data_IF_186789336348
#
_entry.id   IF_186789336348
#
_cell.length_a   1.000
_cell.length_b   1.000
_cell.length_c   1.000
_cell.angle_alpha   90.00
_cell.angle_beta   90.00
_cell.angle_gamma   90.00
#
_symmetry.space_group_name_H-M   'P 1'
#
loop_
_entity.id
_entity.type
_entity.pdbx_description
1 polymer ?
#
# COMPACT_ATOMS: atom_id res chain seq x y z
N UNK A 1 5.03 2.15 -8.29
CA UNK A 1 3.78 1.71 -7.12
C UNK A 1 4.93 1.30 -6.21
N UNK A 2 4.74 2.18 -5.15
CA UNK A 2 5.35 1.48 -3.83
C UNK A 2 4.71 0.60 -2.88
N UNK A 3 5.87 0.01 -2.26
CA UNK A 3 5.02 -1.65 -1.84
C UNK A 3 5.92 -2.00 -0.49
N UNK A 4 5.09 -1.98 0.74
CA UNK A 4 5.93 -2.41 2.06
C UNK A 4 5.47 -3.63 2.03
N UNK A 5 6.30 -4.82 2.15
CA UNK A 5 5.87 -6.08 2.94
C UNK A 5 6.50 -6.37 4.25
N UNK A 6 5.57 -6.23 5.58
CA UNK A 6 5.86 -6.41 6.91
C UNK A 6 6.50 -8.07 7.11
N UNK A 7 7.16 -7.76 8.30
CA UNK A 7 7.48 -9.04 8.96
C UNK A 7 6.79 -9.99 9.08
N UNK A 8 6.79 -11.15 9.43
CA UNK A 8 6.22 -12.42 10.44
C UNK A 8 6.38 -11.79 12.02
N UNK A 9 4.69 -11.51 12.27
CA UNK A 9 4.53 -11.31 13.64
C UNK A 9 4.25 -10.04 13.59
N UNK A 10 4.99 -8.61 13.26
CA UNK A 10 4.24 -7.47 13.13
C UNK A 10 3.03 -7.24 12.91
N UNK A 11 2.27 -6.23 13.37
CA UNK A 11 0.76 -6.03 13.28
C UNK A 11 0.63 -4.40 12.11
N UNK A 12 -0.43 -4.27 12.14
CA UNK A 12 -0.40 -3.04 11.57
C UNK A 12 -1.15 -2.33 12.91
N UNK A 13 -0.15 -1.67 13.66
CA UNK A 13 -0.68 -0.89 14.77
C UNK A 13 -0.68 0.97 14.38
N UNK A 14 -1.37 1.54 14.86
CA UNK A 14 -1.23 2.86 14.52
C UNK A 14 -0.02 3.56 14.49
N UNK A 15 0.72 3.16 15.53
CA UNK A 15 2.25 3.66 15.20
C UNK A 15 3.10 3.09 13.98
N UNK A 16 2.95 1.82 13.88
CA UNK A 16 3.40 0.88 12.58
C UNK A 16 3.32 1.93 11.43
N UNK A 17 1.74 2.15 11.14
CA UNK A 17 1.44 2.87 10.28
C UNK A 17 1.71 4.33 9.90
N UNK A 18 2.27 4.90 10.64
CA UNK A 18 2.59 6.51 11.09
C UNK A 18 4.05 6.59 10.97
N UNK A 19 4.53 6.00 11.47
CA UNK A 19 6.40 5.34 11.39
C UNK A 19 6.63 5.24 10.46
N UNK A 20 6.35 4.22 9.99
CA UNK A 20 6.57 3.27 9.02
C UNK A 20 6.27 3.97 7.73
N UNK A 21 4.80 3.57 7.53
CA UNK A 21 4.06 3.86 5.84
C UNK A 21 3.83 5.00 6.23
N UNK A 22 3.81 6.20 6.58
CA UNK A 22 3.85 7.53 6.40
C UNK A 22 5.20 8.25 6.37
N UNK A 23 5.88 7.96 7.63
CA UNK A 23 7.00 8.90 8.18
C UNK A 23 8.37 8.37 7.07
N UNK A 24 8.43 7.53 6.68
CA UNK A 24 9.18 6.79 5.76
C UNK A 24 9.09 6.52 4.29
N UNK A 25 7.95 6.35 3.79
CA UNK A 25 7.37 6.01 2.51
C UNK A 25 6.83 7.20 1.99
N UNK A 26 5.68 7.32 2.43
CA UNK A 26 4.32 8.12 2.04
C UNK A 26 4.99 9.35 1.76
N UNK A 27 5.00 10.15 3.11
CA UNK A 27 5.90 11.60 3.07
C UNK A 27 6.99 12.04 2.02
N UNK A 28 8.13 11.06 2.15
CA UNK A 28 9.14 10.94 1.27
C UNK A 28 9.24 11.08 -0.66
N UNK A 29 7.88 9.94 -0.67
CA UNK A 29 7.37 10.03 -2.00
C UNK A 29 6.59 11.28 -2.54
N UNK A 30 5.58 11.67 -1.52
CA UNK A 30 4.60 12.57 -1.95
C UNK A 30 5.48 14.18 -1.78
N UNK A 31 6.66 14.53 -1.43
CA UNK A 31 7.37 15.45 -1.12
C UNK A 31 8.55 15.54 -1.62
N UNK A 32 9.52 14.74 -2.93
CA UNK A 32 10.44 14.47 -3.49
C UNK A 32 10.08 15.31 -4.91
N UNK A 33 11.21 16.31 -5.02
CA UNK A 33 10.79 17.10 -6.18
C UNK A 33 11.75 16.47 -7.18
N UNK A 34 11.89 15.34 -6.96
CA UNK A 34 12.19 14.58 -8.69
C UNK A 34 11.17 13.74 -8.90
N UNK A 35 10.06 13.45 -8.07
CA UNK A 35 8.49 13.04 -8.69
C UNK A 35 7.72 14.15 -9.82
N UNK A 36 7.32 13.78 -10.74
CA UNK A 36 5.78 14.29 -11.14
C UNK A 36 4.73 14.70 -10.60
N UNK A 37 4.99 14.84 -9.17
CA UNK A 37 3.52 15.07 -8.00
C UNK A 37 4.00 16.09 -8.06
N UNK A 38 2.88 17.12 -8.17
CA UNK A 38 2.49 19.10 -6.95
C UNK A 38 1.52 18.27 -6.34
N UNK A 39 2.04 18.87 -5.42
CA UNK A 39 1.31 18.53 -3.67
C UNK A 39 0.30 19.28 -4.09
N UNK A 40 -0.14 20.79 -4.45
CA UNK A 40 -1.14 21.59 -4.25
C UNK A 40 -2.12 20.94 -5.23
N UNK A 41 -2.00 19.80 -6.36
CA UNK A 41 -2.73 19.47 -7.26
C UNK A 41 -3.03 17.91 -6.91
N UNK A 42 -3.01 17.49 -5.51
CA UNK A 42 -2.82 16.03 -5.46
C UNK A 42 -3.39 15.90 -4.20
N UNK A 43 -4.43 14.79 -3.94
CA UNK A 43 -5.67 14.32 -2.98
C UNK A 43 -4.50 12.70 -2.87
N UNK A 44 -4.24 12.82 -0.94
CA UNK A 44 -4.18 11.92 -0.80
C UNK A 44 -5.54 10.89 -0.37
N UNK A 45 -5.66 9.44 -0.89
CA UNK A 45 -6.95 8.96 -0.32
C UNK A 45 -6.40 7.31 0.18
N UNK A 46 -7.38 7.14 1.39
CA UNK A 46 -7.16 6.22 1.95
C UNK A 46 -8.42 5.54 2.81
N UNK A 47 -8.55 4.34 3.10
CA UNK A 47 -9.76 3.83 3.79
C UNK A 47 -9.46 4.54 5.51
N UNK A 48 -11.03 3.56 5.66
CA UNK A 48 -11.09 3.77 7.27
C UNK A 48 -10.44 2.96 8.39
N UNK A 49 -9.52 2.15 8.03
CA UNK A 49 -8.45 1.43 9.15
C UNK A 49 -8.54 1.97 10.35
N UNK A 50 -8.61 1.45 11.29
CA UNK A 50 -8.71 1.68 12.85
C UNK A 50 -7.44 2.72 12.90
N UNK A 51 -5.84 2.23 12.29
CA UNK A 51 -4.58 3.18 12.27
C UNK A 51 -4.97 4.36 11.38
N UNK A 52 -5.56 4.37 10.31
CA UNK A 52 -5.78 5.37 9.39
C UNK A 52 -6.90 6.30 9.85
N UNK A 53 -7.81 6.26 10.29
CA UNK A 53 -9.00 6.99 11.41
C UNK A 53 -8.64 7.63 12.38
N UNK A 54 -7.74 7.34 12.78
CA UNK A 54 -7.18 7.92 14.13
C UNK A 54 -7.31 8.88 13.79
N UNK A 55 -6.87 9.95 15.17
CA UNK A 55 -6.91 11.28 15.07
C UNK A 55 -5.37 12.02 15.23
N UNK A 56 -4.52 11.17 15.81
CA UNK A 56 -3.17 11.18 16.15
C UNK A 56 -2.93 11.42 14.34
N UNK A 57 -2.98 10.35 13.38
CA UNK A 57 -2.56 9.59 12.20
C UNK A 57 -2.96 11.06 11.60
N UNK A 58 -4.32 11.46 11.27
CA UNK A 58 -5.38 12.39 10.71
C UNK A 58 -4.44 13.79 10.65
N UNK A 59 -3.92 14.32 11.80
CA UNK A 59 -3.08 15.62 12.70
C UNK A 59 -1.62 15.15 11.62
N UNK A 60 -1.06 13.88 11.71
CA UNK A 60 0.25 13.80 11.53
C UNK A 60 0.49 14.13 9.89
N UNK A 61 -1.01 13.78 9.22
CA UNK A 61 -0.87 14.09 7.39
C UNK A 61 -1.37 15.42 7.68
N UNK A 62 -1.98 16.43 8.09
CA UNK A 62 -1.80 17.51 8.02
C UNK A 62 -1.11 18.62 8.30
N UNK A 63 -0.59 18.30 9.53
CA UNK A 63 0.77 18.78 9.95
C UNK A 63 1.94 18.68 8.85
N UNK A 64 2.14 17.63 7.95
CA UNK A 64 3.06 17.45 6.64
C UNK A 64 2.53 18.09 5.28
N UNK A 65 1.65 19.39 5.77
CA UNK A 65 0.48 19.67 4.74
C UNK A 65 0.88 18.85 3.45
N UNK A 66 -0.41 17.40 3.67
CA UNK A 66 -0.27 16.74 3.30
C UNK A 66 -2.12 17.07 2.73
N UNK A 67 -2.70 17.39 1.54
CA UNK A 67 -3.97 17.48 1.61
C UNK A 67 -4.56 15.87 1.21
N UNK A 68 -5.52 15.26 1.78
CA UNK A 68 -6.81 13.77 2.05
C UNK A 68 -7.68 14.06 2.21
N UNK A 69 -8.39 12.86 1.72
CA UNK A 69 -9.76 12.58 2.11
C UNK A 69 -9.64 12.11 3.46
N UNK A 70 -9.97 12.46 4.29
CA UNK A 70 -10.37 12.27 5.58
C UNK A 70 -11.58 11.47 6.23
N UNK A 71 -11.67 11.28 7.81
CA UNK A 71 -12.98 10.98 8.01
C UNK A 71 -14.12 11.40 7.49
N UNK A 72 -14.10 12.25 7.61
CA UNK A 72 -15.42 13.39 6.66
C UNK A 72 -16.10 13.29 5.44
N UNK A 73 -15.32 12.59 4.80
CA UNK A 73 -15.03 12.28 2.79
C UNK A 73 -15.36 11.00 2.92
N UNK A 74 -14.29 10.18 3.12
CA UNK A 74 -14.36 8.89 3.01
C UNK A 74 -15.75 8.23 3.15
N UNK A 75 -16.36 7.30 2.19
CA UNK A 75 -17.57 6.93 2.64
C UNK A 75 -16.76 5.59 3.75
N UNK A 76 -17.76 4.77 4.69
CA UNK A 76 -17.21 3.94 5.28
C UNK A 76 -17.49 2.68 4.80
N UNK A 77 -17.51 1.45 4.57
CA UNK A 77 -17.73 0.34 3.80
C UNK A 77 -17.81 0.02 2.37
N UNK A 78 -16.71 1.49 1.95
CA UNK A 78 -16.49 1.76 -0.08
C UNK A 78 -14.95 1.29 -0.29
N UNK A 79 -15.00 -0.11 -0.51
CA UNK A 79 -13.52 -1.01 -0.86
C UNK A 79 -13.89 -0.74 -2.27
N UNK A 80 -14.99 -0.47 -3.10
CA UNK A 80 -15.45 -0.42 -4.60
C UNK A 80 -14.91 0.37 -4.98
N UNK A 81 -14.50 1.81 -4.00
CA UNK A 81 -14.14 3.16 -4.53
C UNK A 81 -12.49 3.28 -4.29
N UNK A 82 -11.98 2.47 -3.09
CA UNK A 82 -10.50 2.22 -3.28
C UNK A 82 -9.57 1.36 -4.08
N UNK A 83 -9.76 2.29 -5.22
CA UNK A 83 -8.12 1.72 -6.16
C UNK A 83 -7.14 0.68 -5.50
N UNK A 84 -6.77 1.07 -4.80
CA UNK A 84 -5.59 0.09 -3.97
C UNK A 84 -6.44 -1.36 -3.51
N UNK A 85 -7.32 -1.04 -3.40
CA UNK A 85 -8.15 -3.42 -3.26
C UNK A 85 -8.05 -3.30 -4.64
N UNK A 86 -8.45 -2.72 -5.59
CA UNK A 86 -8.77 -3.35 -6.80
C UNK A 86 -7.16 -3.84 -7.53
N UNK A 87 -6.28 -2.83 -7.00
CA UNK A 87 -5.11 -3.60 -8.03
C UNK A 87 -4.72 -4.07 -6.85
N UNK A 88 -4.56 -4.80 -5.23
CA UNK A 88 -4.48 -5.07 -4.22
C UNK A 88 -5.09 -6.91 -4.92
N UNK A 89 -6.24 -6.91 -5.25
CA UNK A 89 -7.02 -8.23 -5.47
C UNK A 89 -6.43 -8.77 -7.09
N UNK A 90 -5.74 -7.80 -7.79
CA UNK A 90 -5.12 -8.47 -9.29
C UNK A 90 -3.99 -9.32 -8.49
N UNK A 91 -3.20 -8.29 -8.11
CA UNK A 91 -1.73 -8.63 -7.31
C UNK A 91 -1.77 -10.39 -6.97
N UNK A 92 -3.09 -10.32 -5.64
CA UNK A 92 -3.38 -11.16 -4.69
C UNK A 92 -3.55 -12.63 -5.69
N UNK A 93 -4.72 -12.43 -6.54
CA UNK A 93 -4.88 -13.08 -7.69
C UNK A 93 -3.70 -13.97 -8.29
N UNK A 94 -2.72 -13.55 -8.87
CA UNK A 94 -1.94 -13.43 -9.54
C UNK A 94 -0.57 -14.16 -8.94
N UNK A 95 -0.34 -14.01 -7.55
CA UNK A 95 0.66 -14.40 -6.44
C UNK A 95 -0.68 -16.27 -6.26
N UNK A 96 -1.30 -16.40 -6.11
CA UNK A 96 -2.32 -17.16 -5.99
C UNK A 96 -1.67 -18.56 -6.68
N UNK A 97 -2.53 -17.77 -8.36
CA UNK A 97 -2.52 -18.86 -9.28
C UNK A 97 -0.94 -19.17 -9.67
N UNK A 98 0.37 -18.95 -9.11
CA UNK A 98 1.37 -19.07 -9.06
C UNK A 98 1.71 -20.09 -7.91
N UNK A 99 1.31 -19.93 -6.41
CA UNK A 99 1.25 -20.75 -5.73
C UNK A 99 0.82 -22.18 -5.96
N UNK A 100 -0.41 -22.00 -6.49
CA UNK A 100 -1.31 -23.39 -7.47
C UNK A 100 -0.36 -23.94 -8.17
N UNK A 101 0.66 -23.46 -8.92
CA UNK A 101 1.23 -24.05 -9.74
C UNK A 101 2.71 -24.99 -9.04
N UNK A 102 3.11 -24.26 -7.59
CA UNK A 102 4.03 -24.69 -7.19
C UNK A 102 3.90 -26.09 -6.53
N UNK A 103 4.71 -27.15 -7.00
CA UNK A 103 4.64 -28.16 -6.85
C UNK A 103 6.09 -28.98 -5.23
N UNK A 104 6.08 -29.82 -4.89
CA UNK A 104 7.53 -30.52 -3.64
C UNK A 104 7.49 -29.97 -2.69
N UNK A 105 8.41 -30.41 -1.87
CA UNK A 105 8.87 -29.98 -0.39
C UNK A 105 8.83 -28.29 -0.37
N UNK A 106 8.11 -27.71 0.15
CA UNK A 106 8.27 -26.37 0.57
C UNK A 106 7.52 -25.14 0.10
N UNK A 107 6.65 -26.02 -1.43
CA UNK A 107 5.88 -25.44 -1.72
C UNK A 107 4.94 -24.10 -0.83
N UNK A 108 4.22 -24.41 -0.05
CA UNK A 108 3.86 -23.77 1.33
C UNK A 108 4.56 -22.39 2.19
N UNK A 109 6.24 -22.28 1.59
CA UNK A 109 7.04 -21.89 2.66
C UNK A 109 6.81 -20.51 2.45
N UNK A 110 7.08 -19.85 3.30
CA UNK A 110 7.29 -18.61 3.20
C UNK A 110 8.01 -17.36 1.99
N UNK A 111 9.41 -18.44 2.11
CA UNK A 111 10.20 -18.40 1.01
C UNK A 111 9.48 -18.41 -0.56
N UNK A 112 9.16 -19.70 -0.57
CA UNK A 112 8.03 -19.17 -1.50
C UNK A 112 7.14 -18.35 -2.75
N UNK A 113 6.34 -17.98 -1.08
CA UNK A 113 5.72 -16.94 -1.08
C UNK A 113 6.33 -15.29 -1.59
N UNK A 114 7.13 -15.43 -0.95
CA UNK A 114 7.96 -14.06 -0.97
C UNK A 114 8.62 -14.34 -2.42
N UNK A 115 9.40 -15.43 -2.96
CA UNK A 115 9.40 -15.41 -4.22
C UNK A 115 8.11 -15.28 -4.81
N UNK A 116 7.30 -15.61 -5.36
CA UNK A 116 6.05 -15.00 -6.23
C UNK A 116 5.37 -13.92 -6.24
N UNK A 117 5.36 -13.13 -4.82
CA UNK A 117 5.29 -11.81 -4.58
C UNK A 117 6.11 -10.79 -5.45
N UNK A 118 7.28 -11.22 -5.14
CA UNK A 118 8.98 -10.81 -5.95
C UNK A 118 8.22 -11.02 -7.43
N UNK A 119 8.17 -12.15 -8.28
CA UNK A 119 7.92 -12.22 -9.32
C UNK A 119 6.80 -11.66 -9.93
N UNK A 120 5.84 -11.25 -9.45
CA UNK A 120 4.82 -10.56 -9.75
C UNK A 120 4.63 -9.35 -9.94
N UNK A 121 5.25 -8.48 -8.57
CA UNK A 121 5.97 -7.29 -8.70
C UNK A 121 6.87 -6.82 -10.23
N UNK A 122 7.82 -7.36 -9.81
CA UNK A 122 8.62 -7.34 -11.21
C UNK A 122 8.06 -7.48 -13.01
N UNK A 123 7.12 -8.45 -13.50
CA UNK A 123 5.76 -8.39 -14.02
C UNK A 123 5.11 -7.19 -14.12
N UNK A 124 4.72 -6.36 -13.10
CA UNK A 124 3.53 -5.67 -13.60
C UNK A 124 3.85 -4.18 -13.56
N UNK A 125 5.90 -4.20 -13.35
CA UNK A 125 6.87 -2.97 -13.89
C UNK A 125 6.91 -2.46 -14.91
N UNK A 126 6.70 -3.86 -16.33
CA UNK A 126 7.30 -3.85 -17.18
C UNK A 126 6.33 -3.21 -18.30
N UNK A 127 4.92 -3.34 -17.87
CA UNK A 127 4.23 -3.37 -18.62
C UNK A 127 3.70 -1.24 -18.93
N UNK A 128 4.68 -0.19 -18.41
CA UNK A 128 4.59 0.75 -18.12
C UNK A 128 5.43 1.89 -19.65
N UNK A 129 6.33 1.09 -20.00
CA UNK A 129 6.78 1.35 -21.39
C UNK A 129 6.33 2.00 -22.38
N UNK A 130 5.35 2.94 -22.07
CA UNK A 130 4.80 3.38 -23.25
C UNK A 130 4.67 4.76 -23.87
#
# INVERSE_FOLDING_TARGET
>A
MHWVIKDKGESWTGQYFRDIILMQHVFPFLTDEENVIDLDNVIFVHDKAPCMRANMTQHLIRDNKIEFWGNDIWPGNSPDLNAAEHIGSIMKDEVEQKMLSETGHNRYSEDTLKKHIRAVKSANGRHTDY
#
